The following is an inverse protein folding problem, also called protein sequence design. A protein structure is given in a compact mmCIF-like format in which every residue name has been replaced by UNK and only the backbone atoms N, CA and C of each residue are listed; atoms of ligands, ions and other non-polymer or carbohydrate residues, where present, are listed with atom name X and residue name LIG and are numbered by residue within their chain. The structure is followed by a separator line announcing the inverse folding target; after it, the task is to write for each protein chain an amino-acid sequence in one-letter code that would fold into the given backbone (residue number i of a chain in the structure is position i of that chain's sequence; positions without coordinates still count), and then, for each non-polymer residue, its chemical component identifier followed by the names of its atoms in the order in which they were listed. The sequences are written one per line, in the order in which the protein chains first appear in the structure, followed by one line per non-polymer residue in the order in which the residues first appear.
data_IF_085394053763
#
_entry.id   IF_085394053763
#
_cell.length_a   1.000
_cell.length_b   1.000
_cell.length_c   1.000
_cell.angle_alpha   90.00
_cell.angle_beta   90.00
_cell.angle_gamma   90.00
#
_symmetry.space_group_name_H-M   'P 1'
#
loop_
_entity.id
_entity.type
_entity.pdbx_description
1 polymer ?
#
# COMPACT_ATOMS: atom_id res chain seq x y z
N UNK A 1 -34.79 -25.12 -52.28
CA UNK A 1 -34.53 -24.86 -51.98
C UNK A 1 -34.02 -24.51 -50.78
N UNK A 2 -33.48 -24.36 -51.06
CA UNK A 2 -33.09 -24.15 -50.07
C UNK A 2 -32.40 -23.70 -48.63
N UNK A 3 -32.29 -23.56 -48.28
CA UNK A 3 -32.02 -23.51 -47.54
C UNK A 3 -31.30 -22.97 -47.22
N UNK A 4 -31.06 -22.67 -46.42
CA UNK A 4 -30.59 -22.21 -45.66
C UNK A 4 -29.98 -21.97 -44.54
N UNK A 5 -29.80 -21.60 -43.99
CA UNK A 5 -29.29 -21.44 -43.25
C UNK A 5 -28.13 -21.36 -42.52
N UNK A 6 -28.55 -20.56 -42.09
CA UNK A 6 -28.05 -20.70 -41.63
C UNK A 6 -27.49 -20.36 -40.26
N UNK A 7 -27.25 -20.22 -40.02
CA UNK A 7 -26.55 -19.67 -38.98
C UNK A 7 -25.74 -19.40 -38.72
N UNK A 8 -25.29 -19.15 -37.94
CA UNK A 8 -25.41 -18.67 -37.16
C UNK A 8 -24.79 -18.61 -36.37
N UNK A 9 -24.58 -18.19 -36.26
CA UNK A 9 -23.71 -17.98 -35.59
C UNK A 9 -23.46 -17.39 -34.36
N UNK A 10 -23.28 -17.64 -34.24
CA UNK A 10 -22.90 -17.07 -33.74
C UNK A 10 -22.59 -17.29 -32.56
N UNK A 11 -22.55 -16.40 -32.37
CA UNK A 11 -21.38 -16.38 -31.46
C UNK A 11 -20.58 -15.95 -30.47
N UNK A 12 -20.83 -15.68 -30.19
CA UNK A 12 -20.33 -15.22 -29.56
C UNK A 12 -19.53 -15.07 -28.58
N UNK A 13 -18.97 -14.93 -28.11
CA UNK A 13 -18.57 -14.59 -27.40
C UNK A 13 -18.04 -14.53 -26.55
N UNK A 14 -17.74 -13.94 -26.40
CA UNK A 14 -17.74 -13.66 -25.48
C UNK A 14 -17.04 -13.31 -24.96
N UNK A 15 -16.78 -13.02 -24.22
CA UNK A 15 -16.34 -12.55 -23.88
C UNK A 15 -15.51 -12.38 -22.71
N UNK A 16 -15.21 -12.30 -22.15
CA UNK A 16 -14.91 -12.08 -21.77
C UNK A 16 -14.44 -11.43 -20.83
N UNK A 17 -14.13 -11.57 -20.51
CA UNK A 17 -13.62 -11.16 -19.96
C UNK A 17 -12.86 -10.79 -19.21
N UNK A 18 -12.95 -11.11 -19.01
CA UNK A 18 -12.21 -10.45 -18.47
C UNK A 18 -11.86 -9.75 -17.75
N UNK A 19 -11.47 -9.88 -17.50
CA UNK A 19 -10.99 -9.37 -16.98
C UNK A 19 -10.59 -9.29 -16.08
N UNK A 20 -10.38 -9.53 -15.51
CA UNK A 20 -9.68 -8.78 -14.89
C UNK A 20 -9.13 -8.62 -13.90
N UNK A 21 -8.31 -8.37 -13.65
CA UNK A 21 -8.00 -8.29 -13.53
C UNK A 21 -7.76 -7.70 -13.18
N UNK A 22 -7.70 -8.00 -12.53
CA UNK A 22 -6.83 -7.71 -11.69
C UNK A 22 -6.66 -6.18 -11.65
N UNK A 23 -6.19 -6.10 -11.77
CA UNK A 23 -6.05 -5.13 -11.35
C UNK A 23 -6.01 -4.28 -10.36
N UNK A 24 -5.68 -5.20 -9.41
CA UNK A 24 -5.71 -4.49 -8.47
C UNK A 24 -4.86 -3.53 -7.71
N UNK A 25 -4.06 -2.85 -8.62
CA UNK A 25 -3.26 -1.61 -8.65
C UNK A 25 -4.20 -0.77 -8.28
N UNK A 26 -5.30 -0.77 -9.12
CA UNK A 26 -6.05 0.05 -9.36
C UNK A 26 -6.99 0.34 -7.71
N UNK A 27 -6.87 -0.38 -6.80
CA UNK A 27 -7.18 -0.49 -5.50
C UNK A 27 -7.06 0.59 -4.83
N UNK A 28 -7.45 1.01 -3.73
CA UNK A 28 -7.50 1.83 -3.02
C UNK A 28 -6.79 1.56 -2.40
N UNK A 29 -5.72 2.07 -1.62
CA UNK A 29 -4.62 1.73 -0.58
C UNK A 29 -5.14 2.01 0.57
N UNK A 30 -5.78 0.91 1.56
CA UNK A 30 -5.50 1.23 3.02
C UNK A 30 -4.58 1.68 3.87
N UNK A 31 -4.76 3.11 4.48
CA UNK A 31 -4.11 3.84 5.50
C UNK A 31 -4.17 3.07 6.59
N UNK A 32 -3.34 2.72 7.36
CA UNK A 32 -3.32 2.37 8.71
C UNK A 32 -2.60 3.26 9.52
N UNK A 33 -2.48 3.71 10.78
CA UNK A 33 -2.63 4.42 11.65
C UNK A 33 -1.69 3.72 13.18
N UNK A 34 -0.32 4.09 13.36
CA UNK A 34 0.40 3.45 14.42
C UNK A 34 1.07 4.29 15.23
N UNK A 35 1.80 3.84 16.28
CA UNK A 35 2.24 4.50 17.01
C UNK A 35 3.69 4.02 17.40
N UNK A 36 4.75 5.07 17.33
CA UNK A 36 6.26 4.11 17.62
C UNK A 36 7.04 5.29 18.11
N UNK A 37 8.08 5.01 18.08
CA UNK A 37 9.47 5.88 18.56
C UNK A 37 10.52 5.66 17.46
N UNK A 38 11.11 6.86 17.02
CA UNK A 38 11.68 7.33 16.28
C UNK A 38 13.09 6.40 16.66
N UNK A 39 13.54 5.84 16.10
CA UNK A 39 14.79 5.11 16.62
C UNK A 39 16.54 5.48 15.02
N UNK A 40 15.98 6.49 13.96
CA UNK A 40 16.68 6.09 12.81
C UNK A 40 16.40 6.96 12.01
N UNK A 41 16.60 8.15 11.55
CA UNK A 41 15.96 8.78 10.19
C UNK A 41 17.16 9.17 9.11
N UNK A 42 16.72 8.63 8.17
CA UNK A 42 17.85 8.35 6.86
C UNK A 42 17.32 9.40 5.89
N UNK A 43 17.44 11.13 5.60
CA UNK A 43 16.94 11.97 5.18
C UNK A 43 17.14 11.96 3.68
N UNK A 44 18.51 11.37 3.09
CA UNK A 44 19.23 10.83 1.89
C UNK A 44 18.34 10.08 1.26
N UNK A 45 17.73 8.98 1.76
CA UNK A 45 16.99 7.57 1.64
C UNK A 45 15.51 8.22 1.73
N UNK A 46 15.04 8.88 2.25
CA UNK A 46 13.29 8.89 2.33
C UNK A 46 13.28 8.12 3.49
N UNK A 47 13.67 7.40 4.39
CA UNK A 47 13.94 6.60 5.59
C UNK A 47 13.50 6.75 6.49
N UNK A 48 12.78 6.10 7.35
CA UNK A 48 13.12 6.53 9.10
C UNK A 48 12.77 5.09 9.68
N UNK A 49 13.69 4.76 10.53
CA UNK A 49 13.66 3.52 11.42
C UNK A 49 11.88 3.74 12.81
N UNK A 50 11.36 2.88 12.86
CA UNK A 50 10.82 3.07 13.83
C UNK A 50 10.41 1.79 14.76
N UNK A 51 10.06 1.88 16.20
CA UNK A 51 10.04 1.29 16.88
C UNK A 51 8.10 1.03 17.42
N UNK A 52 8.08 0.34 16.60
CA UNK A 52 6.09 0.59 16.78
C UNK A 52 5.40 -0.39 17.36
N UNK A 53 4.14 0.05 18.04
CA UNK A 53 3.28 -0.62 18.93
C UNK A 53 3.09 -1.69 17.96
N UNK A 54 1.80 -2.85 18.69
CA UNK A 54 1.36 -3.76 17.61
C UNK A 54 0.35 -3.05 17.04
N UNK A 55 0.17 -3.24 15.44
CA UNK A 55 -0.79 -3.06 14.54
C UNK A 55 -1.51 -4.01 14.51
N UNK A 56 -3.06 -4.34 15.30
CA UNK A 56 -3.76 -5.38 15.20
C UNK A 56 -4.47 -5.80 13.64
N UNK A 57 -4.75 -4.70 13.04
CA UNK A 57 -4.85 -4.88 11.82
C UNK A 57 -4.18 -5.34 10.85
N UNK A 58 -2.67 -5.37 11.19
CA UNK A 58 -2.21 -6.09 10.15
C UNK A 58 -1.76 -7.50 10.90
N UNK A 59 -2.02 -7.64 12.17
CA UNK A 59 -1.30 -9.09 12.76
C UNK A 59 -0.05 -8.88 12.88
N UNK A 60 0.35 -7.55 13.29
CA UNK A 60 2.01 -7.09 13.07
C UNK A 60 2.04 -6.94 14.90
N UNK A 61 2.99 -7.53 15.23
CA UNK A 61 3.83 -7.49 16.80
C UNK A 61 4.41 -6.13 16.58
N UNK A 62 4.86 -5.44 18.31
CA UNK A 62 5.70 -4.23 18.24
C UNK A 62 7.27 -4.97 17.89
N UNK A 63 7.43 -3.87 16.95
CA UNK A 63 9.04 -3.99 16.49
C UNK A 63 9.15 -3.07 15.51
N UNK A 64 11.01 -3.03 15.57
CA UNK A 64 11.44 -2.25 15.23
C UNK A 64 12.06 -2.64 13.74
N UNK A 65 11.31 -1.91 12.71
CA UNK A 65 11.31 -1.42 11.48
C UNK A 65 11.42 -0.16 10.48
N UNK A 66 12.19 -0.53 9.45
CA UNK A 66 12.08 0.68 8.22
C UNK A 66 10.89 1.23 7.60
N UNK A 67 10.86 2.34 7.42
CA UNK A 67 9.30 2.80 6.52
C UNK A 67 10.12 4.00 5.38
N UNK A 68 9.28 3.95 4.57
CA UNK A 68 9.81 4.91 3.84
C UNK A 68 8.94 5.95 3.93
N UNK A 69 9.25 7.11 3.34
CA UNK A 69 9.02 8.45 3.88
C UNK A 69 7.81 9.09 2.07
N UNK A 70 7.14 9.70 2.42
CA UNK A 70 6.12 9.54 0.66
C UNK A 70 6.55 10.74 0.17
N UNK A 71 6.94 11.91 1.44
CA UNK A 71 7.73 13.29 1.48
C UNK A 71 8.65 13.54 2.75
N UNK A 72 10.11 13.45 1.68
CA UNK A 72 11.30 13.51 2.74
C UNK A 72 11.04 14.91 4.02
N UNK A 73 10.03 15.67 3.61
CA UNK A 73 9.73 16.64 3.86
C UNK A 73 9.28 16.97 5.42
N UNK A 74 8.68 15.91 5.83
CA UNK A 74 8.56 15.29 7.46
C UNK A 74 9.09 15.18 8.20
N UNK A 75 10.71 14.56 7.57
CA UNK A 75 12.05 14.02 8.32
C UNK A 75 12.37 15.48 9.23
N UNK A 76 12.36 16.18 8.51
CA UNK A 76 13.13 17.84 8.44
C UNK A 76 12.59 18.04 10.43
N UNK A 77 11.69 17.94 10.88
CA UNK A 77 11.09 18.37 11.97
C UNK A 77 11.36 17.28 12.91
N UNK A 78 11.58 16.31 13.16
CA UNK A 78 11.70 15.33 13.78
C UNK A 78 13.22 14.62 14.11
N UNK A 79 12.97 13.78 15.28
CA UNK A 79 14.39 13.38 16.14
C UNK A 79 14.33 11.91 16.56
N UNK A 80 15.55 11.48 16.88
CA UNK A 80 15.52 10.37 17.40
C UNK A 80 14.74 10.28 18.06
N UNK A 81 14.57 9.28 19.16
CA UNK A 81 13.54 9.10 20.55
C UNK A 81 12.51 10.13 21.06
N UNK A 82 11.78 10.49 19.60
CA UNK A 82 10.56 11.25 19.82
C UNK A 82 9.73 10.01 19.53
N UNK A 83 8.67 10.31 20.39
CA UNK A 83 7.33 9.11 19.77
C UNK A 83 5.97 10.26 19.42
N UNK A 84 6.00 9.37 17.88
CA UNK A 84 5.30 9.65 17.24
C UNK A 84 3.72 9.14 16.73
N UNK A 85 2.78 9.51 15.77
CA UNK A 85 1.79 8.66 15.62
C UNK A 85 1.99 9.12 14.29
N UNK A 86 1.75 7.91 13.13
CA UNK A 86 1.76 8.00 11.91
C UNK A 86 0.86 7.47 10.96
N UNK A 87 0.93 8.09 9.99
CA UNK A 87 -0.21 7.32 8.77
C UNK A 87 0.79 6.62 7.96
N UNK A 88 0.45 4.98 7.44
CA UNK A 88 1.06 4.46 6.62
C UNK A 88 0.23 3.58 5.56
N UNK A 89 0.88 3.54 4.03
CA UNK A 89 0.23 2.38 3.50
C UNK A 89 1.03 1.61 3.24
N UNK A 90 0.66 0.34 2.86
CA UNK A 90 1.26 -1.16 2.80
C UNK A 90 1.23 -0.56 0.81
N UNK A 91 2.71 -1.37 0.27
CA UNK A 91 2.95 -1.30 -0.94
C UNK A 91 3.77 -2.11 -1.60
N UNK A 92 3.21 -3.22 -2.14
CA UNK A 92 3.44 -4.57 -2.37
C UNK A 92 4.44 -4.70 -0.55
N UNK A 93 5.87 -5.19 -0.40
CA UNK A 93 6.61 -5.61 0.63
C UNK A 93 6.81 -4.29 1.25
N UNK A 94 6.81 -3.18 0.94
CA UNK A 94 6.80 -1.57 1.26
C UNK A 94 6.20 -1.39 2.74
N UNK A 95 6.22 -0.21 3.90
CA UNK A 95 5.49 0.25 4.03
C UNK A 95 5.70 1.67 4.09
N UNK A 96 4.44 2.84 3.84
CA UNK A 96 5.13 4.48 3.10
C UNK A 96 4.72 5.03 4.16
N UNK A 97 5.36 6.12 4.85
CA UNK A 97 4.55 7.06 5.56
C UNK A 97 4.18 8.14 4.71
N UNK A 98 2.90 8.42 4.95
CA UNK A 98 2.05 9.55 3.94
C UNK A 98 1.81 10.75 5.14
N UNK A 99 1.91 10.41 6.62
CA UNK A 99 1.69 11.53 7.37
C UNK A 99 2.56 11.51 8.95
N UNK A 100 3.00 12.31 9.49
CA UNK A 100 3.63 12.19 11.04
C UNK A 100 3.25 13.18 12.08
N UNK A 101 2.49 13.07 12.96
CA UNK A 101 2.05 13.67 13.81
C UNK A 101 2.52 13.52 14.98
#
# INVERSE_FOLDING_TARGET
MRRIVIALAAALVVGAAAATPAHNHDAPLVTHTAVGVIKKIEPAASRITLHHEPIAALGWPSMTMPFNVKDKKILASLKPDQKVEFDFVQQGSAAVITAIR
#
